data_IF_296994020214
#
_entry.id   IF_296994020214
#
_cell.length_a   1.000
_cell.length_b   1.000
_cell.length_c   1.000
_cell.angle_alpha   90.00
_cell.angle_beta   90.00
_cell.angle_gamma   90.00
#
_symmetry.space_group_name_H-M   'P 1'
#
loop_
_entity.id
_entity.type
_entity.pdbx_description
1 polymer ?
#
# COMPACT_ATOMS: atom_id res chain seq x y z
N UNK A 1 -6.75 52.42 -34.39
CA UNK A 1 -5.82 53.40 -33.77
C UNK A 1 -6.60 54.46 -32.88
N UNK A 2 -6.58 54.63 -31.36
CA UNK A 2 -5.55 53.95 -30.53
C UNK A 2 -6.54 53.88 -29.15
N UNK A 3 -7.09 53.03 -28.45
CA UNK A 3 -7.84 53.15 -27.69
C UNK A 3 -6.63 53.46 -26.38
N UNK A 4 -6.44 54.21 -25.40
CA UNK A 4 -6.32 54.94 -24.49
C UNK A 4 -6.33 53.96 -23.48
N UNK A 5 -6.15 53.01 -23.22
CA UNK A 5 -5.46 52.64 -21.78
C UNK A 5 -5.27 53.56 -20.72
N UNK A 6 -5.41 53.57 -19.23
CA UNK A 6 -5.31 54.48 -18.36
C UNK A 6 -6.09 55.77 -18.36
N UNK A 7 -7.33 55.54 -17.78
CA UNK A 7 -7.70 55.71 -16.29
C UNK A 7 -8.70 55.46 -15.84
N UNK A 8 -9.03 54.10 -15.68
CA UNK A 8 -10.06 53.54 -14.22
C UNK A 8 -9.65 52.66 -13.53
N UNK A 9 -8.44 53.37 -11.99
CA UNK A 9 -7.91 52.30 -11.75
C UNK A 9 -7.81 52.91 -10.40
N UNK A 10 -9.44 53.37 -9.98
CA UNK A 10 -9.74 53.72 -8.61
C UNK A 10 -11.59 53.42 -8.29
N UNK A 11 -11.98 52.29 -8.00
CA UNK A 11 -13.33 52.39 -7.66
C UNK A 11 -13.80 50.91 -7.97
N UNK A 12 -13.44 49.80 -7.36
CA UNK A 12 -14.37 48.87 -6.97
C UNK A 12 -13.03 47.98 -5.97
N UNK A 13 -12.33 48.36 -4.92
CA UNK A 13 -11.60 47.82 -4.21
C UNK A 13 -12.63 47.58 -2.97
N UNK A 14 -13.78 47.21 -3.03
CA UNK A 14 -14.89 46.91 -1.98
C UNK A 14 -16.03 46.01 -3.04
N UNK A 15 -16.18 44.82 -3.65
CA UNK A 15 -17.02 43.99 -4.02
C UNK A 15 -17.27 43.13 -4.88
N UNK A 16 -15.86 42.50 -4.26
CA UNK A 16 -15.38 40.83 -5.11
C UNK A 16 -14.92 40.03 -3.32
N UNK A 17 -15.12 40.15 -2.02
CA UNK A 17 -14.64 39.73 -1.51
C UNK A 17 -15.55 38.70 -0.24
N UNK A 18 -17.31 37.98 -1.49
CA UNK A 18 -18.03 37.74 -0.87
C UNK A 18 -18.33 36.49 -1.20
N UNK A 19 -17.75 35.83 -2.17
CA UNK A 19 -18.34 34.59 -2.52
C UNK A 19 -17.41 33.25 -2.67
N UNK A 20 -16.00 32.93 -1.91
CA UNK A 20 -15.22 32.40 -1.85
C UNK A 20 -15.61 31.33 -0.67
N UNK A 21 -16.43 32.09 0.25
CA UNK A 21 -16.40 31.79 1.78
C UNK A 21 -17.01 30.44 2.10
N UNK A 22 -17.52 29.78 1.09
CA UNK A 22 -18.57 28.36 0.87
C UNK A 22 -18.53 27.48 0.43
N UNK A 23 -16.98 27.24 -0.08
CA UNK A 23 -16.22 25.48 -0.05
C UNK A 23 -15.87 25.64 1.03
N UNK A 24 -16.13 24.70 1.71
CA UNK A 24 -16.19 23.67 2.89
C UNK A 24 -15.48 22.71 1.90
N UNK A 25 -14.19 22.02 1.52
CA UNK A 25 -13.31 21.55 0.97
C UNK A 25 -13.73 20.07 1.13
N UNK A 26 -14.98 19.56 0.97
CA UNK A 26 -15.79 18.33 1.09
C UNK A 26 -15.18 16.86 0.63
N UNK A 27 -13.97 16.83 0.90
CA UNK A 27 -13.04 15.91 0.17
C UNK A 27 -11.65 16.05 0.30
N UNK A 28 -11.29 15.24 1.31
CA UNK A 28 -9.96 14.94 1.76
C UNK A 28 -10.07 13.74 1.17
N UNK A 29 -9.15 13.73 -0.07
CA UNK A 29 -9.00 12.81 -1.15
C UNK A 29 -7.98 11.31 -0.28
N UNK A 30 -8.48 10.59 0.58
CA UNK A 30 -7.79 9.60 1.37
C UNK A 30 -6.78 9.21 0.00
N UNK A 31 -5.76 9.36 -0.01
CA UNK A 31 -4.62 8.35 -0.78
C UNK A 31 -4.36 7.27 0.06
N UNK A 32 -4.41 6.15 -1.11
CA UNK A 32 -4.47 4.52 -0.57
C UNK A 32 -2.73 4.46 -0.16
N UNK A 33 -2.55 4.03 1.06
CA UNK A 33 -1.11 3.36 1.48
C UNK A 33 -1.12 1.77 1.71
N UNK A 34 -0.12 1.23 0.68
CA UNK A 34 0.77 0.50 0.63
C UNK A 34 0.16 -0.74 1.60
N UNK A 35 -0.04 -2.32 1.64
CA UNK A 35 0.14 -3.28 2.57
C UNK A 35 1.80 -2.99 2.55
N UNK A 36 2.11 -3.31 4.08
CA UNK A 36 3.49 -3.58 4.67
C UNK A 36 3.80 -4.47 5.40
N UNK A 37 5.31 -5.33 5.18
CA UNK A 37 5.66 -6.43 6.06
C UNK A 37 5.91 -5.76 7.56
N UNK A 38 5.40 -6.57 8.45
CA UNK A 38 5.41 -5.68 10.13
C UNK A 38 6.31 -7.06 11.05
N UNK A 39 6.32 -8.19 9.77
CA UNK A 39 7.18 -9.33 10.87
C UNK A 39 9.00 -9.06 11.12
N UNK A 40 9.17 -9.06 12.10
CA UNK A 40 10.93 -8.65 12.57
C UNK A 40 11.86 -9.51 11.85
N UNK A 41 11.47 -10.77 11.00
CA UNK A 41 12.34 -11.64 10.09
C UNK A 41 11.63 -11.93 8.82
N UNK A 42 12.45 -11.92 7.91
CA UNK A 42 12.59 -12.44 6.72
C UNK A 42 13.00 -13.53 6.42
N UNK A 43 13.41 -13.97 7.32
CA UNK A 43 14.78 -15.66 7.31
C UNK A 43 13.90 -17.03 8.49
N UNK A 44 13.85 -17.41 8.26
CA UNK A 44 13.33 -19.05 8.29
C UNK A 44 13.95 -20.52 8.34
N UNK A 45 14.11 -21.26 9.75
CA UNK A 45 14.74 -22.34 10.13
C UNK A 45 13.48 -22.85 9.23
N UNK A 46 13.50 -24.03 8.54
CA UNK A 46 12.62 -25.15 8.06
C UNK A 46 12.63 -26.53 8.32
N UNK A 47 11.90 -27.17 8.40
CA UNK A 47 12.14 -28.72 8.85
C UNK A 47 11.53 -29.38 7.81
N UNK A 48 10.59 -29.87 8.55
CA UNK A 48 9.77 -30.59 7.37
C UNK A 48 8.80 -29.99 6.78
N UNK A 49 8.47 -29.15 7.55
CA UNK A 49 7.79 -28.02 6.75
C UNK A 49 7.57 -26.82 7.80
N UNK A 50 7.45 -25.70 6.79
CA UNK A 50 7.10 -24.50 7.96
C UNK A 50 5.88 -23.90 7.56
N UNK A 51 4.89 -23.51 8.74
CA UNK A 51 3.88 -22.22 8.32
C UNK A 51 4.15 -20.66 9.15
N UNK A 52 3.50 -20.19 8.48
CA UNK A 52 3.63 -18.45 9.05
C UNK A 52 2.00 -17.56 8.49
N UNK A 53 1.62 -17.53 9.64
CA UNK A 53 0.78 -16.71 9.57
C UNK A 53 0.20 -15.33 8.76
N UNK A 54 0.40 -15.02 7.64
CA UNK A 54 0.17 -13.84 6.81
C UNK A 54 -0.56 -12.58 7.03
N UNK A 55 -1.54 -12.94 8.00
CA UNK A 55 -2.48 -11.80 8.30
C UNK A 55 -1.74 -11.04 9.63
N UNK A 56 -0.80 -11.91 10.38
CA UNK A 56 0.02 -11.12 11.44
C UNK A 56 1.72 -10.75 10.82
N UNK A 57 1.79 -11.17 9.90
CA UNK A 57 3.07 -10.88 9.51
C UNK A 57 2.68 -9.18 8.40
N UNK A 58 1.39 -9.36 7.94
CA UNK A 58 1.23 -7.95 6.64
C UNK A 58 0.40 -7.06 7.52
N UNK A 59 0.22 -5.46 7.86
CA UNK A 59 -0.72 -5.18 7.94
C UNK A 59 -0.70 -3.83 6.31
N UNK A 60 -2.12 -3.50 6.90
CA UNK A 60 -2.61 -2.53 5.75
C UNK A 60 -2.74 -0.72 6.77
N UNK A 61 -2.09 0.13 6.73
CA UNK A 61 -2.26 1.47 7.74
C UNK A 61 -4.02 1.95 7.01
N UNK A 62 -4.47 1.25 6.17
CA UNK A 62 -5.83 1.96 5.88
C UNK A 62 -6.67 1.23 6.60
N UNK A 63 -6.74 0.00 6.95
CA UNK A 63 -7.42 -0.97 7.50
C UNK A 63 -7.54 -1.92 6.66
N UNK A 64 -7.68 -1.62 5.26
CA UNK A 64 -7.94 -2.77 3.72
C UNK A 64 -7.78 -4.37 4.29
N UNK A 65 -8.74 -4.81 3.72
CA UNK A 65 -8.24 -6.46 3.36
C UNK A 65 -7.65 -6.80 3.02
N UNK A 66 -6.36 -7.34 3.08
CA UNK A 66 -5.22 -8.06 2.52
C UNK A 66 -5.28 -9.30 1.51
N UNK A 67 -5.13 -9.46 0.77
CA UNK A 67 -5.48 -10.74 0.06
C UNK A 67 -3.59 -11.90 -0.64
N UNK A 68 -3.40 -12.17 -0.15
CA UNK A 68 -2.24 -13.17 -0.64
C UNK A 68 -1.96 -13.59 -1.20
N UNK A 69 -0.76 -14.13 -2.02
CA UNK A 69 -0.62 -14.92 -3.33
C UNK A 69 0.98 -15.11 -2.54
N UNK A 70 1.41 -16.55 -3.43
CA UNK A 70 2.64 -16.74 -2.86
C UNK A 70 3.09 -17.52 -4.56
N UNK A 71 4.56 -17.42 -4.76
CA UNK A 71 5.90 -17.68 -5.65
C UNK A 71 6.86 -18.08 -5.18
N UNK A 72 6.93 -19.53 -4.93
CA UNK A 72 7.82 -20.50 -4.25
C UNK A 72 8.94 -20.33 -5.66
N UNK A 73 10.18 -20.51 -5.17
CA UNK A 73 11.62 -20.31 -6.12
C UNK A 73 12.45 -21.92 -6.31
N UNK A 74 13.08 -21.86 -7.01
CA UNK A 74 13.16 -23.46 -7.41
C UNK A 74 14.02 -23.75 -6.21
N UNK A 75 13.55 -25.22 -6.33
CA UNK A 75 13.76 -26.48 -5.25
C UNK A 75 12.73 -26.19 -4.19
N UNK A 76 11.69 -25.09 -4.12
CA UNK A 76 11.24 -25.26 -2.99
C UNK A 76 9.48 -25.15 -3.29
N UNK A 77 8.73 -26.11 -2.57
CA UNK A 77 6.91 -26.05 -2.31
C UNK A 77 6.77 -25.27 -1.76
N UNK A 78 5.72 -23.94 -1.91
CA UNK A 78 5.01 -23.04 -0.97
C UNK A 78 3.49 -22.83 -1.72
N UNK A 79 2.73 -22.93 -0.69
CA UNK A 79 1.32 -22.74 -1.09
C UNK A 79 0.59 -21.49 0.21
N UNK A 80 -0.66 -21.17 -0.04
CA UNK A 80 -1.26 -20.22 0.95
C UNK A 80 -2.74 -20.94 0.97
N UNK A 81 -3.20 -20.88 1.92
CA UNK A 81 -4.84 -21.23 2.57
C UNK A 81 -5.20 -20.78 3.05
N UNK A 82 -6.10 -19.70 2.72
CA UNK A 82 -6.15 -18.39 3.82
C UNK A 82 -5.65 -17.62 3.85
N UNK A 83 -5.27 -17.33 5.04
CA UNK A 83 -3.71 -16.80 5.13
C UNK A 83 -2.82 -17.48 5.76
N UNK A 84 -2.72 -18.25 5.64
CA UNK A 84 -1.73 -19.23 5.88
C UNK A 84 -0.52 -19.84 5.11
N UNK A 85 0.62 -18.96 5.10
CA UNK A 85 1.55 -19.36 4.26
C UNK A 85 2.02 -20.76 4.65
N UNK A 86 2.23 -22.12 3.79
CA UNK A 86 2.73 -23.25 4.03
C UNK A 86 4.14 -23.12 2.95
N UNK A 87 5.18 -23.84 3.83
CA UNK A 87 6.70 -23.79 2.87
C UNK A 87 7.25 -25.25 2.81
N UNK A 88 7.89 -25.78 2.10
CA UNK A 88 8.15 -27.25 2.30
C UNK A 88 9.48 -27.10 1.33
N UNK A 89 10.83 -27.24 1.78
CA UNK A 89 12.24 -27.51 1.48
C UNK A 89 12.95 -25.66 2.07
N UNK A 90 14.39 -25.98 1.65
CA UNK A 90 14.73 -24.60 1.24
C UNK A 90 14.81 -23.92 0.17
N UNK A 91 15.33 -22.66 0.58
CA UNK A 91 15.14 -21.85 -0.48
C UNK A 91 14.25 -20.15 -0.42
N UNK A 92 14.39 -19.38 -1.57
CA UNK A 92 13.36 -18.10 -1.89
C UNK A 92 12.08 -18.29 -1.73
N UNK A 93 11.23 -17.99 -1.56
CA UNK A 93 9.33 -17.64 -1.58
C UNK A 93 9.34 -16.17 -1.53
N UNK A 94 8.58 -16.04 -2.73
CA UNK A 94 8.54 -14.60 -3.02
C UNK A 94 6.52 -14.75 -2.38
N UNK A 95 5.76 -13.62 -1.22
CA UNK A 95 4.78 -13.75 -1.10
C UNK A 95 4.57 -12.29 -1.45
N UNK A 96 3.27 -12.51 -2.04
CA UNK A 96 2.48 -11.04 -2.45
C UNK A 96 1.25 -10.61 -1.52
N UNK A 97 1.42 -9.22 -1.09
CA UNK A 97 0.15 -8.67 -0.36
C UNK A 97 -0.71 -7.50 -1.32
N UNK A 98 -1.69 -7.52 -1.19
CA UNK A 98 -2.64 -7.01 -1.99
C UNK A 98 -3.78 -6.53 -1.22
N UNK A 99 -4.03 -4.83 -0.80
CA UNK A 99 -5.39 -4.35 -0.61
C UNK A 99 -6.35 -4.21 -1.41
N UNK A 100 -6.45 -4.15 -2.95
CA UNK A 100 -6.94 -4.27 -3.99
C UNK A 100 -6.78 -2.91 -4.57
N UNK A 101 -6.12 -1.93 -4.15
CA UNK A 101 -5.51 -1.04 -4.93
C UNK A 101 -3.82 -1.04 -4.89
N UNK A 102 -3.38 -1.41 -4.12
CA UNK A 102 -1.67 -1.63 -3.97
C UNK A 102 -1.09 -2.87 -3.73
N UNK A 103 -0.01 -3.08 -4.54
CA UNK A 103 0.77 -4.75 -4.24
C UNK A 103 1.62 -4.58 -3.16
N UNK A 104 2.26 -5.24 -2.58
CA UNK A 104 3.52 -5.56 -1.99
C UNK A 104 4.26 -6.96 -1.92
N UNK A 105 5.46 -7.14 -2.50
CA UNK A 105 5.88 -8.36 -2.27
C UNK A 105 6.97 -8.53 -1.73
N UNK A 106 7.34 -9.77 -0.64
CA UNK A 106 8.41 -9.90 -0.03
C UNK A 106 8.94 -10.96 -0.32
N UNK A 107 9.96 -11.32 -0.40
CA UNK A 107 10.93 -12.31 -0.15
C UNK A 107 11.62 -12.89 1.12
N UNK A 108 11.16 -14.30 1.07
CA UNK A 108 11.25 -14.48 2.58
C UNK A 108 12.12 -16.06 2.50
N UNK A 109 13.14 -16.55 2.95
CA UNK A 109 14.54 -17.28 2.86
C UNK A 109 14.29 -18.15 4.00
N UNK A 110 14.24 -19.77 3.31
CA UNK A 110 13.84 -20.30 4.18
C UNK A 110 15.33 -21.58 4.16
N UNK A 111 16.05 -21.98 5.18
CA UNK A 111 17.05 -22.39 5.57
C UNK A 111 17.02 -23.61 6.54
N UNK A 112 17.47 -25.17 6.08
CA UNK A 112 17.47 -25.95 6.96
C UNK A 112 18.37 -25.34 8.51
N UNK A 113 17.43 -26.50 9.24
CA UNK A 113 17.38 -26.20 11.01
C UNK A 113 19.20 -26.36 11.46
#
# INVERSE_FOLDING_TARGET
>A
MKELWYVVLLGLALGVFATFASMTPTGAFSVNLPPQWDNPSSEFAVGSSFSLNLAESFFDPDGDPLSFSVSPGEGVSAGVYGDVLVVMGEGQVTVTASDGHSVVSKVLTFYEK
#
